data_IF_071302922168
#
_entry.id   IF_071302922168
#
_cell.length_a   1.000
_cell.length_b   1.000
_cell.length_c   1.000
_cell.angle_alpha   90.00
_cell.angle_beta   90.00
_cell.angle_gamma   90.00
#
_symmetry.space_group_name_H-M   'P 1'
#
loop_
_entity.id
_entity.type
_entity.pdbx_description
1 polymer ?
#
# COMPACT_ATOMS: atom_id res chain seq x y z
N UNK A 1 5.70 -66.73 51.24
CA UNK A 1 3.95 -66.00 51.10
C UNK A 1 4.06 -64.55 51.12
N UNK A 2 5.06 -63.87 50.17
CA UNK A 2 5.78 -62.71 49.90
C UNK A 2 4.07 -61.98 49.17
N UNK A 3 3.85 -60.87 49.91
CA UNK A 3 2.66 -60.06 49.37
C UNK A 3 3.70 -58.95 48.64
N UNK A 4 3.29 -58.77 47.45
CA UNK A 4 4.09 -57.66 46.18
C UNK A 4 2.91 -56.76 45.91
N UNK A 5 3.06 -55.53 46.97
CA UNK A 5 2.25 -54.48 46.68
C UNK A 5 2.89 -53.86 45.58
N UNK A 6 1.73 -53.64 44.27
CA UNK A 6 2.39 -52.74 43.59
C UNK A 6 1.55 -51.53 43.57
N UNK A 7 2.02 -50.42 44.00
CA UNK A 7 1.83 -49.08 43.60
C UNK A 7 2.33 -48.58 42.28
N UNK A 8 1.07 -48.42 41.70
CA UNK A 8 0.82 -47.64 40.36
C UNK A 8 1.15 -46.44 40.38
N UNK A 9 2.24 -45.80 40.33
CA UNK A 9 2.47 -44.20 40.44
C UNK A 9 2.14 -43.78 39.36
N UNK A 10 0.69 -43.38 39.16
CA UNK A 10 0.27 -42.75 38.38
C UNK A 10 0.53 -40.92 38.13
N UNK A 11 1.76 -40.92 37.25
CA UNK A 11 2.38 -39.55 37.17
C UNK A 11 1.31 -38.80 36.22
N UNK A 12 0.57 -38.12 36.56
CA UNK A 12 -0.21 -37.20 36.10
C UNK A 12 0.37 -36.68 35.34
N UNK A 13 0.64 -36.56 33.90
CA UNK A 13 1.22 -35.80 32.88
C UNK A 13 0.58 -34.49 32.98
N UNK A 14 1.42 -33.84 33.31
CA UNK A 14 0.87 -32.14 33.26
C UNK A 14 1.29 -31.50 31.84
N UNK A 15 -0.45 -31.11 31.64
CA UNK A 15 -0.69 -30.85 30.77
C UNK A 15 0.47 -29.11 30.33
N UNK A 16 0.68 -29.37 29.40
CA UNK A 16 1.72 -28.38 28.91
C UNK A 16 0.84 -26.80 28.84
N UNK A 17 2.21 -25.81 29.68
CA UNK A 17 1.52 -24.32 30.31
C UNK A 17 0.32 -24.43 28.80
N UNK A 18 -0.36 -23.70 29.21
CA UNK A 18 -1.38 -22.60 28.43
C UNK A 18 -0.09 -21.57 27.68
N UNK A 19 -0.24 -21.00 26.55
CA UNK A 19 0.22 -19.57 25.74
C UNK A 19 -0.11 -18.82 26.70
N UNK A 20 0.61 -18.02 27.44
CA UNK A 20 0.28 -16.81 28.19
C UNK A 20 -0.40 -15.81 27.41
N UNK A 21 -1.66 -15.15 27.78
CA UNK A 21 -2.60 -14.62 26.90
C UNK A 21 -1.89 -13.42 26.19
N UNK A 22 -2.01 -12.77 25.49
CA UNK A 22 -1.16 -11.46 24.87
C UNK A 22 -1.67 -10.25 26.05
N UNK A 23 -0.54 -9.73 26.70
CA UNK A 23 -0.53 -8.40 27.42
C UNK A 23 -1.03 -7.54 26.85
N UNK A 24 -2.56 -7.03 27.06
CA UNK A 24 -3.34 -5.92 26.18
C UNK A 24 -2.42 -4.28 26.59
N UNK A 25 -1.42 -4.33 27.56
CA UNK A 25 -0.36 -3.38 27.66
C UNK A 25 0.19 -3.08 26.61
N UNK A 26 0.18 -1.47 26.24
CA UNK A 26 1.06 -1.00 25.14
C UNK A 26 2.45 -0.47 25.73
N UNK A 27 3.02 -1.15 26.71
CA UNK A 27 4.75 -0.81 27.14
C UNK A 27 4.64 0.56 27.58
N UNK A 28 6.03 0.67 27.70
CA UNK A 28 6.12 2.11 28.33
C UNK A 28 6.17 2.85 27.41
N UNK A 29 5.59 3.41 26.11
CA UNK A 29 5.20 4.84 25.95
C UNK A 29 3.86 4.36 25.33
N UNK A 30 3.08 3.36 25.61
CA UNK A 30 1.52 3.32 25.75
C UNK A 30 0.72 3.22 24.22
N UNK A 31 -0.42 4.12 23.56
CA UNK A 31 -0.54 3.55 22.38
C UNK A 31 -0.11 5.49 21.78
N UNK A 32 -0.02 6.08 22.32
CA UNK A 32 -0.07 7.69 21.95
C UNK A 32 1.12 7.42 20.61
N UNK A 33 2.38 7.09 20.26
CA UNK A 33 3.11 6.96 19.30
C UNK A 33 2.83 6.45 18.02
N UNK A 34 1.86 5.13 18.09
CA UNK A 34 0.85 4.22 17.21
C UNK A 34 0.03 5.45 16.65
N UNK A 35 -0.82 5.95 17.58
CA UNK A 35 -1.97 6.80 17.10
C UNK A 35 -1.45 8.00 15.98
N UNK A 36 -0.21 8.90 16.45
CA UNK A 36 0.28 10.19 16.03
C UNK A 36 1.05 9.24 14.96
N UNK A 37 1.30 8.46 14.48
CA UNK A 37 2.20 7.87 13.55
C UNK A 37 1.27 7.46 12.17
N UNK A 38 -0.25 6.82 12.94
CA UNK A 38 -0.99 6.09 12.17
C UNK A 38 -1.70 7.63 11.49
N UNK A 39 -1.98 8.38 12.48
CA UNK A 39 -2.44 10.12 12.17
C UNK A 39 -1.68 10.60 10.77
N UNK A 40 -0.20 10.32 10.97
CA UNK A 40 0.55 10.91 9.57
C UNK A 40 0.26 10.19 8.27
N UNK A 41 0.46 9.03 8.36
CA UNK A 41 -0.12 7.81 7.43
C UNK A 41 -1.55 8.73 6.48
N UNK A 42 -2.60 8.92 7.82
CA UNK A 42 -3.78 9.11 7.41
C UNK A 42 -3.57 10.51 6.78
N UNK A 43 -3.21 11.54 7.02
CA UNK A 43 -3.04 12.80 6.77
C UNK A 43 -2.79 12.73 5.10
N UNK A 44 -1.38 12.24 5.15
CA UNK A 44 -0.96 11.71 3.82
C UNK A 44 -1.46 11.28 2.90
N UNK A 45 -2.28 10.48 3.05
CA UNK A 45 -2.83 9.56 2.46
C UNK A 45 -4.36 10.48 2.07
N UNK A 46 -5.43 11.24 2.81
CA UNK A 46 -5.82 12.16 2.54
C UNK A 46 -5.61 13.02 1.26
N UNK A 47 -4.08 13.61 2.04
CA UNK A 47 -3.34 14.51 0.43
C UNK A 47 -3.76 13.98 -0.62
N UNK A 48 -3.10 12.24 -0.71
CA UNK A 48 -2.88 12.01 -2.00
C UNK A 48 -4.32 12.04 -2.73
N UNK A 49 -5.63 11.63 -1.76
CA UNK A 49 -6.90 11.74 -2.42
C UNK A 49 -7.46 12.85 -2.82
N UNK A 50 -7.32 14.15 -2.01
CA UNK A 50 -7.02 15.89 -2.61
C UNK A 50 -7.16 15.69 -4.49
N UNK A 51 -6.04 15.52 -4.69
CA UNK A 51 -6.07 15.44 -6.38
C UNK A 51 -7.14 14.95 -7.30
N UNK A 52 -7.35 13.62 -7.12
CA UNK A 52 -8.09 12.69 -7.77
C UNK A 52 -8.98 13.24 -7.50
N UNK A 53 -9.98 13.93 -6.30
CA UNK A 53 -11.14 14.43 -5.89
C UNK A 53 -11.39 15.87 -6.89
N UNK A 54 -10.66 16.61 -6.74
CA UNK A 54 -10.37 18.26 -7.72
C UNK A 54 -10.37 18.38 -8.90
N UNK A 55 -9.91 16.98 -9.59
CA UNK A 55 -9.09 16.92 -11.09
C UNK A 55 -9.83 17.79 -12.05
N UNK A 56 -10.93 17.54 -12.02
CA UNK A 56 -11.69 18.08 -13.10
C UNK A 56 -11.91 19.76 -12.86
N UNK A 57 -11.75 19.69 -11.38
CA UNK A 57 -12.20 21.30 -11.06
C UNK A 57 -10.94 21.92 -11.27
N UNK A 58 -9.96 21.61 -11.21
CA UNK A 58 -8.78 22.06 -11.62
C UNK A 58 -8.59 22.40 -12.99
N UNK A 59 -8.97 21.16 -14.10
CA UNK A 59 -8.62 21.23 -14.97
C UNK A 59 -9.57 22.61 -16.25
N UNK A 60 -10.60 22.68 -15.30
CA UNK A 60 -11.30 23.83 -15.91
C UNK A 60 -11.21 25.21 -15.42
N UNK A 61 -10.85 25.30 -14.05
CA UNK A 61 -9.76 26.63 -13.99
C UNK A 61 -8.57 26.98 -14.09
N UNK A 62 -7.44 26.17 -14.37
CA UNK A 62 -6.29 26.40 -15.14
C UNK A 62 -5.86 25.82 -16.90
N UNK A 63 -7.30 25.63 -17.21
CA UNK A 63 -6.80 24.88 -19.04
C UNK A 63 -6.00 23.90 -19.36
N UNK A 64 -5.77 22.87 -18.67
CA UNK A 64 -4.98 21.80 -19.19
C UNK A 64 -5.56 20.43 -18.93
N UNK A 65 -4.88 19.56 -20.03
CA UNK A 65 -5.81 18.51 -20.97
C UNK A 65 -5.69 17.07 -19.83
N UNK A 66 -6.43 16.11 -19.87
CA UNK A 66 -5.85 15.03 -19.11
C UNK A 66 -4.58 14.39 -19.13
N UNK A 67 -3.97 14.79 -20.24
CA UNK A 67 -2.32 13.90 -20.66
C UNK A 67 -2.00 14.76 -19.30
N UNK A 68 -2.17 16.30 -19.00
CA UNK A 68 -1.38 17.08 -18.31
C UNK A 68 -1.63 16.56 -16.42
N UNK A 69 -3.01 16.65 -16.49
CA UNK A 69 -3.84 16.06 -15.33
C UNK A 69 -2.94 14.80 -14.47
N UNK A 70 -3.12 13.97 -15.83
CA UNK A 70 -2.11 12.42 -15.68
C UNK A 70 -0.54 12.56 -14.96
N UNK A 71 0.32 13.92 -15.98
CA UNK A 71 1.17 13.98 -15.38
C UNK A 71 1.43 14.31 -14.12
N UNK A 72 0.51 15.45 -13.51
CA UNK A 72 0.32 15.51 -12.19
C UNK A 72 0.68 14.40 -11.03
N UNK A 73 -0.25 13.35 -11.33
CA UNK A 73 -0.24 12.11 -10.86
C UNK A 73 1.34 11.31 -10.72
N UNK A 74 1.80 11.22 -12.05
CA UNK A 74 3.02 10.65 -12.54
C UNK A 74 3.92 11.42 -11.79
N UNK A 75 4.06 12.76 -11.48
CA UNK A 75 5.61 13.68 -11.21
C UNK A 75 5.73 13.27 -9.86
N UNK A 76 4.42 12.99 -8.90
CA UNK A 76 4.27 12.99 -7.57
C UNK A 76 5.20 11.79 -7.23
N UNK A 77 4.71 10.55 -7.58
CA UNK A 77 5.31 9.14 -7.95
C UNK A 77 7.11 9.08 -7.64
N UNK A 78 7.29 9.82 -9.40
CA UNK A 78 8.19 9.84 -9.76
C UNK A 78 9.67 10.21 -8.75
N UNK A 79 9.15 11.93 -8.89
CA UNK A 79 10.09 12.41 -7.79
C UNK A 79 10.28 12.03 -6.22
N UNK A 80 9.34 11.21 -5.50
CA UNK A 80 9.72 10.42 -4.58
C UNK A 80 10.87 9.52 -5.19
N UNK A 81 11.17 8.93 -5.92
CA UNK A 81 11.51 7.64 -6.36
C UNK A 81 13.49 8.19 -6.37
N UNK A 82 13.88 9.22 -6.74
CA UNK A 82 15.15 10.25 -6.73
C UNK A 82 15.54 10.31 -5.51
N UNK A 83 14.81 10.29 -4.24
CA UNK A 83 15.04 10.60 -2.79
C UNK A 83 14.75 9.44 -1.78
N UNK A 84 14.89 8.26 -2.40
CA UNK A 84 14.57 7.36 -1.78
C UNK A 84 16.03 6.83 -0.63
N UNK A 85 16.91 6.48 -1.90
CA UNK A 85 18.40 6.55 -1.22
C UNK A 85 18.97 7.51 -0.47
N UNK A 86 18.55 8.91 -0.54
CA UNK A 86 19.46 9.96 0.28
C UNK A 86 18.53 9.99 1.62
N UNK A 87 16.71 9.56 1.32
CA UNK A 87 15.83 9.61 2.56
C UNK A 87 16.47 7.93 3.87
N UNK A 88 16.96 6.76 2.84
CA UNK A 88 17.29 6.23 4.00
C UNK A 88 18.57 6.42 4.93
N UNK A 89 19.89 6.95 4.05
CA UNK A 89 20.59 7.82 4.90
C UNK A 89 19.99 8.89 5.91
N UNK A 90 19.34 9.66 5.49
CA UNK A 90 18.98 10.55 6.56
C UNK A 90 18.67 9.84 7.98
N UNK A 91 17.28 8.89 7.99
CA UNK A 91 17.12 8.38 8.41
C UNK A 91 17.93 7.41 9.34
N UNK A 92 18.87 7.27 8.92
CA UNK A 92 19.85 6.23 9.82
C UNK A 92 21.25 7.13 10.70
N UNK A 93 21.12 8.87 10.73
CA UNK A 93 21.87 9.35 11.24
C UNK A 93 21.06 10.49 11.59
N UNK A 94 20.10 10.89 11.17
CA UNK A 94 19.41 11.89 12.67
C UNK A 94 18.45 10.72 13.43
N UNK A 95 17.94 11.80 14.49
CA UNK A 95 16.83 11.57 14.95
C UNK A 95 15.46 11.45 13.86
N UNK A 96 14.55 9.78 13.93
CA UNK A 96 13.44 9.73 13.30
C UNK A 96 12.32 10.47 13.77
N UNK A 97 11.82 11.34 14.71
CA UNK A 97 11.02 11.96 15.42
C UNK A 97 11.27 12.75 14.64
N UNK A 98 12.47 14.14 14.45
CA UNK A 98 12.78 15.36 14.37
C UNK A 98 12.52 15.11 12.31
N UNK A 99 13.09 13.71 11.93
CA UNK A 99 13.73 14.07 10.55
C UNK A 99 11.79 14.07 10.02
N UNK A 100 10.65 12.98 10.42
CA UNK A 100 9.66 12.90 10.16
C UNK A 100 8.60 14.50 10.70
N UNK A 101 8.93 15.03 11.79
CA UNK A 101 8.16 16.50 12.12
C UNK A 101 8.43 17.75 11.08
N UNK A 102 9.52 17.26 10.42
CA UNK A 102 10.12 18.87 9.80
C UNK A 102 9.40 18.47 8.14
N UNK A 103 9.55 17.03 7.98
CA UNK A 103 9.63 16.41 6.71
C UNK A 103 7.51 16.92 6.25
N UNK A 104 6.84 16.54 7.45
CA UNK A 104 5.50 16.94 7.67
C UNK A 104 5.29 18.35 7.83
N UNK A 105 5.57 18.89 8.55
CA UNK A 105 5.53 20.40 8.43
C UNK A 105 5.84 21.21 7.16
N UNK A 106 7.01 20.93 6.27
CA UNK A 106 6.98 21.26 5.13
C UNK A 106 6.25 21.23 4.14
N UNK A 107 5.80 19.31 4.23
CA UNK A 107 4.75 18.81 3.42
C UNK A 107 3.42 19.56 3.84
N UNK A 108 2.76 19.56 5.36
CA UNK A 108 1.81 21.08 5.18
C UNK A 108 2.17 21.94 4.47
N UNK A 109 2.72 22.94 4.63
CA UNK A 109 3.40 24.07 3.98
C UNK A 109 2.78 23.99 2.35
N UNK A 110 3.76 23.01 2.12
CA UNK A 110 4.08 23.00 0.29
C UNK A 110 2.44 22.43 -0.04
N UNK A 111 1.78 21.69 0.39
CA UNK A 111 0.24 21.32 0.51
C UNK A 111 -0.51 22.22 0.56
N UNK A 112 -0.14 23.63 1.05
CA UNK A 112 -1.09 24.39 1.11
C UNK A 112 -0.87 25.52 -0.07
N UNK A 113 0.40 25.52 -0.42
CA UNK A 113 0.51 26.13 -1.91
C UNK A 113 -0.22 25.68 -2.91
N UNK A 114 -0.52 24.31 -3.07
CA UNK A 114 -1.37 23.97 -4.07
C UNK A 114 -2.68 25.29 -4.20
N UNK A 115 -3.08 25.55 -3.18
CA UNK A 115 -4.31 26.83 -3.12
C UNK A 115 -4.07 28.01 -3.75
N UNK A 116 -2.65 28.19 -4.03
CA UNK A 116 -2.39 29.60 -4.24
C UNK A 116 -1.69 29.67 -6.01
N UNK A 117 -1.46 28.38 -6.61
CA UNK A 117 -1.43 27.90 -8.08
C UNK A 117 -2.02 28.41 -9.39
N UNK A 118 -1.49 29.30 -10.00
CA UNK A 118 -2.48 29.95 -11.36
C UNK A 118 -2.39 29.37 -12.11
N UNK A 119 -1.35 28.11 -12.22
CA UNK A 119 -0.61 27.91 -14.05
C UNK A 119 -0.56 26.03 -13.51
N UNK A 120 -0.58 25.51 -14.88
CA UNK A 120 -0.21 24.16 -14.62
C UNK A 120 0.81 24.04 -14.19
N UNK A 121 2.34 24.80 -14.69
CA UNK A 121 3.57 24.17 -14.48
C UNK A 121 3.51 24.38 -12.94
N UNK A 122 3.73 25.70 -12.05
CA UNK A 122 3.24 26.06 -10.84
C UNK A 122 2.74 24.57 -10.25
N UNK A 123 1.82 24.47 -10.18
CA UNK A 123 0.78 22.99 -10.07
C UNK A 123 2.06 21.81 -10.01
N UNK A 124 2.51 21.69 -11.39
CA UNK A 124 3.33 20.62 -11.54
C UNK A 124 4.38 20.16 -10.70
N UNK A 125 5.09 22.12 -10.10
CA UNK A 125 6.35 21.53 -9.56
C UNK A 125 6.00 21.46 -8.07
N UNK A 126 4.88 22.17 -7.49
CA UNK A 126 4.35 21.95 -6.32
C UNK A 126 4.39 20.81 -5.84
N UNK A 127 3.33 19.60 -7.19
CA UNK A 127 3.23 18.07 -6.74
C UNK A 127 4.45 17.25 -6.86
N UNK A 128 5.84 17.42 -7.75
CA UNK A 128 6.86 17.33 -7.53
C UNK A 128 7.38 17.57 -6.17
N UNK A 129 7.60 18.37 -5.71
CA UNK A 129 8.13 18.27 -4.62
C UNK A 129 7.58 17.82 -3.78
N UNK A 130 6.25 17.75 -3.95
CA UNK A 130 4.95 16.89 -2.29
C UNK A 130 5.80 15.69 -2.61
N UNK A 131 6.02 14.76 -3.66
CA UNK A 131 6.73 13.55 -4.00
C UNK A 131 7.83 13.10 -2.86
N UNK A 132 8.61 14.18 -3.10
CA UNK A 132 10.29 14.34 -2.43
C UNK A 132 10.03 13.84 -0.55
N UNK A 133 8.94 14.59 -0.18
CA UNK A 133 8.72 14.44 1.23
C UNK A 133 8.09 13.10 1.33
N UNK A 134 7.24 12.42 0.91
CA UNK A 134 6.54 11.45 1.21
C UNK A 134 7.28 10.12 1.56
N UNK A 135 8.23 9.92 0.71
CA UNK A 135 9.21 9.01 0.27
C UNK A 135 9.89 8.73 1.82
N UNK A 136 10.66 10.03 2.38
CA UNK A 136 11.16 9.64 3.84
C UNK A 136 10.53 9.53 4.76
N UNK A 137 9.30 9.62 4.90
CA UNK A 137 8.56 9.50 6.06
C UNK A 137 8.13 7.96 6.60
N UNK A 138 7.55 6.79 5.25
CA UNK A 138 7.68 5.53 5.62
C UNK A 138 7.92 4.92 6.58
N UNK A 139 9.58 5.00 5.77
CA UNK A 139 10.28 3.93 6.36
C UNK A 139 11.21 4.23 7.78
N UNK A 140 11.00 5.25 8.39
CA UNK A 140 11.51 6.35 9.52
C UNK A 140 10.13 5.84 10.42
N UNK A 141 9.07 5.95 9.92
CA UNK A 141 8.37 5.70 10.66
C UNK A 141 7.74 3.82 11.45
N UNK A 142 7.98 3.77 10.44
CA UNK A 142 7.97 1.90 10.45
C UNK A 142 9.11 1.42 11.19
N UNK A 143 10.34 1.93 11.17
CA UNK A 143 11.30 2.01 12.15
C UNK A 143 10.72 2.54 13.80
N UNK A 144 10.37 3.52 14.10
CA UNK A 144 10.11 4.44 15.36
C UNK A 144 9.03 3.34 15.78
N UNK A 145 7.88 2.12 15.20
CA UNK A 145 6.85 1.34 15.42
C UNK A 145 7.44 0.46 15.66
N UNK A 146 8.76 0.07 15.01
CA UNK A 146 9.54 -0.95 16.05
C UNK A 146 10.41 -1.11 17.08
N UNK A 147 11.01 0.32 17.39
CA UNK A 147 11.36 0.30 18.67
C UNK A 147 10.66 0.79 19.58
N UNK A 148 9.39 1.33 19.60
CA UNK A 148 8.98 1.69 20.65
C UNK A 148 7.71 0.42 21.13
N UNK A 149 7.74 -0.43 20.17
CA UNK A 149 6.74 -2.07 20.59
C UNK A 149 7.25 -2.92 20.38
N UNK A 150 7.28 -4.00 22.13
CA UNK A 150 7.39 -5.38 22.08
C UNK A 150 6.93 -6.13 20.79
N UNK A 151 7.78 -7.15 20.21
CA UNK A 151 7.00 -8.22 19.47
C UNK A 151 5.49 -8.49 19.75
N UNK A 152 4.91 -8.61 20.49
CA UNK A 152 3.73 -9.26 21.25
C UNK A 152 2.63 -7.83 20.58
N UNK A 153 2.86 -6.58 20.89
CA UNK A 153 1.85 -5.52 20.69
C UNK A 153 2.29 -4.90 18.93
N UNK A 154 3.34 -5.11 18.79
CA UNK A 154 3.89 -4.73 17.73
C UNK A 154 3.36 -4.52 16.33
N UNK A 155 2.81 -6.06 16.07
CA UNK A 155 1.51 -6.44 15.02
C UNK A 155 -0.12 -5.26 15.24
N UNK A 156 -0.28 -4.74 16.42
CA UNK A 156 -1.28 -3.98 16.75
C UNK A 156 -0.70 -2.81 15.83
N UNK A 157 0.17 -2.43 16.08
CA UNK A 157 0.84 -1.17 16.20
C UNK A 157 1.09 -0.63 14.34
N UNK A 158 0.99 -1.93 13.88
CA UNK A 158 1.48 -1.56 11.94
C UNK A 158 0.23 -1.76 11.89
N UNK A 159 -0.61 -2.75 12.27
CA UNK A 159 -2.01 -2.83 11.83
C UNK A 159 -2.64 -1.46 11.70
N UNK A 160 -2.68 -0.28 12.45
CA UNK A 160 -3.22 0.82 12.69
C UNK A 160 -2.45 1.71 11.35
N UNK A 161 -1.41 1.45 11.63
CA UNK A 161 -0.81 2.17 10.21
C UNK A 161 -0.73 1.46 9.27
N UNK A 162 -0.97 0.64 8.91
CA UNK A 162 -1.56 0.42 7.61
C UNK A 162 -2.89 0.40 7.19
N UNK A 163 -4.17 0.71 8.30
CA UNK A 163 -5.63 0.61 8.06
C UNK A 163 -5.69 2.41 7.49
N UNK A 164 -4.71 2.91 8.15
CA UNK A 164 -5.23 4.64 8.33
C UNK A 164 -5.15 5.12 6.96
N UNK A 165 -3.99 4.90 6.42
CA UNK A 165 -4.18 5.11 4.37
C UNK A 165 -5.37 4.68 4.15
N UNK A 166 -6.15 3.89 4.10
CA UNK A 166 -7.32 3.55 2.95
C UNK A 166 -7.97 4.37 3.53
N UNK A 167 -8.46 4.72 4.89
CA UNK A 167 -9.73 5.90 5.46
C UNK A 167 -9.03 6.69 4.89
N UNK A 168 -7.82 7.12 4.67
CA UNK A 168 -7.50 8.49 4.33
C UNK A 168 -7.66 8.97 2.64
N UNK A 169 -7.04 8.44 2.23
CA UNK A 169 -7.29 8.37 1.11
C UNK A 169 -8.76 8.21 0.43
N UNK A 170 -9.71 7.40 0.84
CA UNK A 170 -11.72 7.28 0.62
C UNK A 170 -11.95 8.47 1.07
N UNK A 171 -11.66 8.91 2.42
CA UNK A 171 -11.96 10.29 2.87
C UNK A 171 -11.76 11.74 2.17
N UNK A 172 -10.00 11.87 1.25
CA UNK A 172 -9.42 12.67 0.77
C UNK A 172 -10.24 12.76 -0.35
N UNK A 173 -10.78 11.75 -1.12
CA UNK A 173 -11.15 12.30 -2.73
C UNK A 173 -12.54 12.25 -2.67
N UNK A 174 -13.18 11.80 -0.95
CA UNK A 174 -14.81 12.34 -0.87
C UNK A 174 -14.86 13.42 -0.79
N UNK A 175 -14.08 14.07 0.38
CA UNK A 175 -14.25 15.37 1.03
C UNK A 175 -13.24 16.32 0.13
N UNK A 176 -12.54 16.18 -0.65
CA UNK A 176 -12.27 16.83 -1.55
C UNK A 176 -13.65 18.03 -2.93
N UNK A 177 -13.88 16.63 -3.64
CA UNK A 177 -14.99 16.83 -4.28
C UNK A 177 -15.91 17.51 -3.47
N UNK A 178 -16.73 17.22 -2.47
CA UNK A 178 -17.53 17.72 -1.71
C UNK A 178 -17.47 19.44 -1.46
N UNK A 179 -15.74 19.44 -0.87
CA UNK A 179 -15.49 20.51 -0.46
C UNK A 179 -15.12 21.30 -2.16
N UNK A 180 -14.71 21.37 -3.02
CA UNK A 180 -14.52 21.88 -4.31
C UNK A 180 -16.12 22.60 -4.85
N UNK A 181 -17.16 21.55 -4.40
CA UNK A 181 -18.56 21.42 -5.15
C UNK A 181 -18.77 23.42 -4.17
N UNK A 182 -18.61 23.11 -2.62
CA UNK A 182 -19.20 24.24 -1.98
C UNK A 182 -18.50 25.63 -1.94
N UNK A 183 -16.71 25.24 -1.41
CA UNK A 183 -16.13 26.86 -1.77
C UNK A 183 -15.00 26.28 -2.76
N UNK A 184 -14.69 25.40 -3.34
CA UNK A 184 -14.15 25.66 -4.64
C UNK A 184 -12.93 24.63 -4.24
N UNK A 185 -11.76 24.45 -4.81
CA UNK A 185 -11.29 23.23 -5.51
C UNK A 185 -9.91 23.81 -4.22
N UNK A 186 -9.60 25.01 -4.63
CA UNK A 186 -8.17 25.42 -3.47
C UNK A 186 -8.16 25.45 -1.88
N UNK A 187 -9.65 25.56 -1.54
CA UNK A 187 -9.76 24.94 -0.28
C UNK A 187 -9.84 23.80 0.27
N UNK A 188 -9.58 22.58 -0.64
CA UNK A 188 -9.74 21.27 -0.48
C UNK A 188 -7.82 21.19 0.13
N UNK A 189 -7.30 21.73 -0.55
CA UNK A 189 -5.87 22.06 -0.17
C UNK A 189 -5.71 22.30 1.35
N UNK A 190 -5.96 23.22 1.57
CA UNK A 190 -5.88 23.96 2.94
C UNK A 190 -6.09 23.54 3.70
N UNK A 191 -7.59 22.52 4.03
CA UNK A 191 -8.11 22.05 4.43
C UNK A 191 -7.52 20.77 5.51
N UNK A 192 -5.95 20.25 4.63
CA UNK A 192 -5.49 18.96 4.82
C UNK A 192 -4.42 19.89 5.09
N UNK A 193 -3.41 20.55 4.42
CA UNK A 193 -2.17 21.40 5.03
C UNK A 193 -2.11 21.90 5.89
N UNK A 194 -2.86 22.61 6.78
CA UNK A 194 -2.85 23.13 8.06
C UNK A 194 -3.24 21.78 8.99
N UNK A 195 -3.61 21.17 9.41
CA UNK A 195 -3.50 20.27 10.24
C UNK A 195 -2.46 19.04 9.90
N UNK A 196 -1.82 19.06 8.79
CA UNK A 196 -0.93 18.28 8.58
C UNK A 196 0.13 18.53 9.25
N UNK A 197 0.48 20.19 8.93
CA UNK A 197 1.41 20.82 10.09
C UNK A 197 1.22 21.22 11.34
N UNK A 198 0.26 21.11 11.61
CA UNK A 198 -0.34 20.84 13.43
C UNK A 198 -0.14 19.62 13.93
N UNK A 199 -0.16 18.31 12.90
CA UNK A 199 0.50 17.13 13.15
C UNK A 199 2.01 17.23 13.68
N UNK A 200 2.57 17.37 12.32
CA UNK A 200 4.31 17.64 12.70
C UNK A 200 4.67 18.02 14.14
N UNK A 201 4.06 19.06 14.79
CA UNK A 201 4.28 19.59 16.30
C UNK A 201 3.90 18.02 17.26
N UNK A 202 2.61 17.12 16.89
CA UNK A 202 2.91 16.22 17.99
C UNK A 202 3.43 14.89 17.40
N UNK A 203 4.19 14.92 16.38
CA UNK A 203 5.81 14.20 16.36
C UNK A 203 6.40 14.86 16.68
N UNK A 204 7.17 15.92 16.65
CA UNK A 204 8.23 16.67 17.47
C UNK A 204 8.18 16.45 18.86
N UNK A 205 7.18 16.28 19.11
CA UNK A 205 6.93 16.15 21.00
C UNK A 205 7.25 14.23 21.27
N UNK A 206 7.10 13.81 20.34
CA UNK A 206 7.54 12.00 20.53
C UNK A 206 8.68 11.98 21.06
N UNK A 207 8.96 10.91 22.28
CA UNK A 207 10.01 11.01 22.36
C UNK A 207 10.38 9.93 21.36
N UNK A 208 12.47 10.12 21.21
CA UNK A 208 12.90 9.32 20.66
C UNK A 208 13.28 7.83 20.94
N UNK A 209 12.98 6.91 21.13
CA UNK A 209 13.73 5.70 21.01
C UNK A 209 15.08 5.49 20.74
N UNK A 210 15.69 5.12 22.03
CA UNK A 210 17.20 3.82 21.36
C UNK A 210 16.76 2.80 20.18
N UNK A 211 17.70 3.13 19.50
CA UNK A 211 17.37 1.65 18.02
C UNK A 211 17.54 0.55 19.05
N UNK A 212 16.49 -0.55 18.38
CA UNK A 212 15.99 -1.92 19.18
C UNK A 212 15.68 -1.93 20.52
N UNK A 213 15.47 -1.07 21.17
CA UNK A 213 15.16 -0.73 22.73
C UNK A 213 14.26 -1.89 22.95
N UNK A 214 13.45 -2.42 22.40
CA UNK A 214 12.26 -3.03 21.73
C UNK A 214 12.31 -4.45 22.06
N UNK A 215 13.91 -5.03 21.46
CA UNK A 215 14.06 -6.20 21.00
C UNK A 215 14.93 -6.83 22.54
N UNK A 216 15.64 -6.01 23.21
CA UNK A 216 16.41 -6.11 24.00
C UNK A 216 14.97 -7.03 25.30
N UNK A 217 15.57 -8.67 25.44
CA UNK A 217 14.58 -9.24 26.51
C UNK A 217 14.39 -8.36 27.70
N UNK A 218 13.13 -8.03 28.16
CA UNK A 218 13.05 -7.29 30.01
C UNK A 218 13.91 -8.03 30.94
N UNK A 219 14.47 -6.98 31.48
CA UNK A 219 15.22 -6.99 32.25
C UNK A 219 14.88 -8.39 33.75
N UNK A 220 13.68 -8.93 34.26
CA UNK A 220 12.97 -9.64 34.61
C UNK A 220 13.42 -10.85 34.16
N UNK A 221 13.74 -11.00 32.85
CA UNK A 221 14.01 -12.76 32.02
C UNK A 221 15.08 -13.00 31.55
N UNK A 222 16.21 -13.08 33.17
CA UNK A 222 17.57 -13.28 33.25
C UNK A 222 17.47 -15.13 32.85
N UNK A 223 17.75 -14.98 31.29
CA UNK A 223 17.97 -16.84 30.64
C UNK A 223 18.75 -17.44 31.81
N UNK A 224 18.13 -18.65 32.36
CA UNK A 224 19.02 -19.75 32.56
C UNK A 224 20.38 -20.01 31.91
N UNK A 225 21.14 -20.14 32.50
CA UNK A 225 22.49 -19.85 31.54
C UNK A 225 22.26 -21.45 30.85
N UNK A 226 21.90 -20.82 29.73
CA UNK A 226 22.35 -21.58 28.38
C UNK A 226 23.30 -21.65 28.24
N UNK A 227 24.37 -22.78 28.03
CA UNK A 227 25.36 -23.13 27.50
C UNK A 227 25.88 -22.03 25.86
N UNK A 228 26.57 -21.41 25.36
CA UNK A 228 26.37 -20.70 24.61
C UNK A 228 26.61 -21.79 23.34
N UNK A 229 25.05 -21.78 22.99
CA UNK A 229 25.19 -22.53 21.33
C UNK A 229 25.69 -21.68 20.51
N UNK A 230 27.23 -21.47 20.23
CA UNK A 230 27.64 -20.66 18.96
C UNK A 230 26.40 -21.08 18.08
N UNK A 231 25.61 -19.89 17.87
CA UNK A 231 24.84 -19.70 16.70
C UNK A 231 25.71 -19.83 16.03
N UNK A 232 26.11 -20.58 14.69
CA UNK A 232 26.90 -20.07 13.58
C UNK A 232 26.77 -18.20 13.19
N UNK A 233 27.46 -17.68 13.55
CA UNK A 233 27.30 -16.43 13.13
C UNK A 233 27.05 -16.09 11.46
N UNK A 234 26.09 -15.38 11.12
CA UNK A 234 25.44 -15.39 9.72
C UNK A 234 26.73 -15.23 8.86
N UNK A 235 27.35 -15.96 7.77
CA UNK A 235 28.26 -15.27 6.96
C UNK A 235 28.37 -13.86 6.53
N UNK A 236 29.58 -12.95 6.84
CA UNK A 236 29.39 -11.51 7.00
C UNK A 236 28.73 -11.51 5.10
N UNK A 237 27.45 -10.89 5.28
CA UNK A 237 27.02 -11.05 3.36
C UNK A 237 27.99 -10.24 2.55
N UNK A 238 28.04 -10.65 1.64
CA UNK A 238 28.75 -9.12 1.05
C UNK A 238 28.07 -8.00 0.69
N UNK A 239 28.00 -6.92 1.19
CA UNK A 239 27.67 -5.88 1.07
C UNK A 239 27.13 -4.40 0.15
N UNK A 240 28.00 -5.01 -1.04
CA UNK A 240 28.33 -4.35 -2.52
C UNK A 240 27.26 -4.70 -2.97
N UNK A 241 27.24 -3.23 -4.20
CA UNK A 241 26.52 -3.49 -5.26
C UNK A 241 26.51 -4.44 -6.08
N UNK A 242 27.36 -5.48 -6.15
CA UNK A 242 27.70 -6.40 -6.98
C UNK A 242 26.77 -7.44 -6.59
N UNK A 243 26.66 -7.64 -5.02
CA UNK A 243 25.90 -8.87 -4.21
C UNK A 243 24.45 -8.41 -4.22
N UNK A 244 23.74 -6.74 -4.16
CA UNK A 244 22.41 -6.60 -4.95
C UNK A 244 22.22 -7.42 -6.22
N UNK A 245 22.88 -6.68 -7.35
CA UNK A 245 22.83 -7.57 -8.36
C UNK A 245 22.45 -8.88 -8.46
N UNK A 246 23.78 -9.14 -8.22
CA UNK A 246 23.72 -10.85 -7.85
C UNK A 246 22.17 -11.29 -7.26
N UNK A 247 21.55 -11.32 -5.95
CA UNK A 247 20.70 -11.60 -5.49
C UNK A 247 19.26 -11.61 -6.22
N UNK A 248 19.05 -9.66 -6.97
CA UNK A 248 18.32 -9.33 -7.95
C UNK A 248 18.39 -10.55 -8.82
N UNK A 249 19.29 -11.18 -9.29
CA UNK A 249 19.12 -12.09 -10.74
C UNK A 249 18.75 -13.56 -10.13
N UNK A 250 19.00 -13.79 -8.68
CA UNK A 250 18.66 -15.10 -8.30
C UNK A 250 17.24 -15.16 -8.08
N UNK A 251 16.77 -13.57 -7.43
CA UNK A 251 14.85 -13.08 -7.09
C UNK A 251 14.45 -13.66 -9.07
N UNK A 252 15.49 -13.06 -9.42
CA UNK A 252 14.52 -13.42 -11.10
C UNK A 252 14.60 -14.07 -11.67
N UNK A 253 15.14 -15.27 -11.42
CA UNK A 253 15.42 -16.59 -12.08
C UNK A 253 14.47 -17.76 -11.31
N UNK A 254 14.00 -16.96 -10.46
CA UNK A 254 12.75 -18.46 -9.67
C UNK A 254 11.13 -17.39 -10.58
N UNK A 255 11.15 -19.28 -11.17
CA UNK A 255 9.93 -18.49 -12.23
C UNK A 255 8.27 -17.95 -11.91
N UNK A 256 8.27 -18.50 -10.61
CA UNK A 256 7.12 -18.32 -9.86
C UNK A 256 7.02 -16.62 -9.40
N UNK A 257 8.06 -16.47 -8.80
CA UNK A 257 8.15 -14.87 -8.36
C UNK A 257 8.59 -14.08 -9.88
N UNK A 258 8.80 -14.33 -10.73
CA UNK A 258 8.94 -13.23 -12.20
C UNK A 258 7.43 -13.49 -12.35
N UNK A 259 6.82 -14.62 -12.51
CA UNK A 259 5.27 -14.37 -12.67
C UNK A 259 4.42 -13.76 -11.71
N UNK A 260 4.76 -13.40 -10.50
CA UNK A 260 4.22 -12.83 -8.98
C UNK A 260 4.74 -11.08 -9.51
N UNK A 261 6.15 -11.10 -9.79
CA UNK A 261 6.74 -9.91 -10.02
C UNK A 261 5.93 -8.80 -11.17
N UNK A 262 5.81 -9.72 -12.50
CA UNK A 262 5.05 -9.24 -14.17
C UNK A 262 3.78 -8.85 -13.93
N UNK A 263 3.06 -10.17 -13.06
CA UNK A 263 1.38 -9.92 -12.94
C UNK A 263 0.98 -8.75 -11.71
N UNK A 264 1.53 -8.89 -10.71
CA UNK A 264 1.24 -7.86 -9.92
C UNK A 264 1.67 -6.48 -10.21
N UNK A 265 2.75 -6.03 -11.04
CA UNK A 265 2.82 -4.43 -11.49
C UNK A 265 2.23 -3.81 -12.36
N UNK A 266 1.41 -5.20 -13.41
CA UNK A 266 0.86 -4.56 -14.43
C UNK A 266 -0.57 -4.69 -13.81
N UNK A 267 -1.20 -5.24 -13.07
CA UNK A 267 -2.02 -5.30 -12.53
C UNK A 267 -2.81 -3.85 -10.64
N UNK A 268 -1.88 -3.65 -10.33
CA UNK A 268 -1.57 -2.98 -9.37
C UNK A 268 -1.27 -1.31 -10.44
N UNK A 269 -0.64 -1.27 -11.86
CA UNK A 269 -0.21 -0.07 -12.31
C UNK A 269 -1.85 0.04 -12.97
N UNK A 270 -2.46 -0.95 -13.75
CA UNK A 270 -3.59 -0.37 -14.31
C UNK A 270 -4.72 0.43 -12.78
N UNK A 271 -4.68 -0.78 -11.53
CA UNK A 271 -5.75 0.21 -10.80
C UNK A 271 -5.47 1.63 -10.21
N UNK A 272 -3.92 1.31 -9.94
CA UNK A 272 -3.51 2.83 -9.64
C UNK A 272 -4.04 4.00 -10.81
N UNK A 273 -3.91 3.52 -11.95
CA UNK A 273 -4.46 4.90 -13.04
C UNK A 273 -6.11 4.64 -12.93
N UNK A 274 -6.97 3.61 -12.41
CA UNK A 274 -7.76 3.86 -12.72
C UNK A 274 -8.83 4.91 -11.76
N UNK A 275 -7.99 4.26 -10.23
CA UNK A 275 -8.32 4.68 -8.90
C UNK A 275 -8.09 6.67 -9.31
N UNK A 276 -6.98 6.79 -9.52
CA UNK A 276 -6.83 8.42 -9.92
C UNK A 276 -7.93 8.97 -10.74
N UNK A 277 -7.92 8.57 -11.95
CA UNK A 277 -9.09 9.05 -12.40
C UNK A 277 -10.66 8.63 -12.38
N UNK A 278 -10.81 7.87 -10.84
CA UNK A 278 -12.33 7.37 -10.59
C UNK A 278 -12.81 8.49 -10.44
N UNK A 279 -12.82 9.40 -9.84
CA UNK A 279 -14.07 10.78 -9.46
C UNK A 279 -14.22 11.19 -10.93
N UNK A 280 -13.09 11.86 -11.87
CA UNK A 280 -13.58 12.38 -12.49
C UNK A 280 -14.22 11.71 -14.16
N UNK A 281 -13.77 10.12 -13.68
CA UNK A 281 -15.27 9.61 -14.91
C UNK A 281 -16.48 9.85 -14.18
N UNK A 282 -16.77 9.59 -12.48
CA UNK A 282 -18.10 9.49 -12.73
C UNK A 282 -18.64 10.80 -12.75
N UNK A 283 -17.90 11.88 -12.36
CA UNK A 283 -17.92 13.15 -13.14
C UNK A 283 -18.86 13.31 -14.77
N UNK A 284 -17.97 12.93 -15.61
CA UNK A 284 -17.95 13.28 -16.63
C UNK A 284 -19.06 12.39 -17.48
N UNK A 285 -19.24 10.99 -17.00
CA UNK A 285 -20.33 10.03 -17.62
C UNK A 285 -21.45 10.10 -16.56
N UNK A 286 -21.89 10.55 -15.23
CA UNK A 286 -22.98 10.28 -15.14
C UNK A 286 -23.35 11.82 -14.74
N UNK A 287 -25.09 11.38 -13.82
CA UNK A 287 -25.50 12.97 -13.83
C UNK A 287 -25.05 13.30 -12.04
N UNK A 288 -24.15 12.82 -11.68
CA UNK A 288 -23.55 12.77 -9.91
C UNK A 288 -22.81 14.42 -9.71
N UNK A 289 -22.75 14.69 -10.84
CA UNK A 289 -21.78 16.43 -10.79
C UNK A 289 -20.76 15.58 -9.89
N UNK A 290 -19.39 16.73 -9.68
CA UNK A 290 -18.44 16.79 -9.04
C UNK A 290 -18.20 16.36 -7.75
N UNK A 291 -19.15 16.88 -6.64
CA UNK A 291 -19.28 15.72 -5.20
C UNK A 291 -19.98 15.12 -5.12
N UNK A 292 -20.60 14.58 -5.94
CA UNK A 292 -21.62 12.94 -5.92
C UNK A 292 -20.23 12.07 -7.03
N UNK A 293 -19.86 11.80 -8.03
CA UNK A 293 -19.09 11.44 -8.32
C UNK A 293 -17.31 11.34 -7.37
N UNK A 294 -17.00 12.38 -6.87
CA UNK A 294 -15.77 12.01 -5.80
C UNK A 294 -16.25 11.20 -4.88
N UNK A 295 -17.68 11.49 -4.32
CA UNK A 295 -17.48 10.72 -2.98
C UNK A 295 -17.87 9.05 -3.22
N UNK A 296 -18.79 9.02 -4.59
CA UNK A 296 -18.72 7.46 -5.10
C UNK A 296 -17.43 6.52 -5.19
N UNK A 297 -16.61 7.27 -5.90
CA UNK A 297 -14.98 7.34 -5.80
C UNK A 297 -14.23 6.76 -5.06
N UNK A 298 -14.70 7.80 -3.80
CA UNK A 298 -14.28 7.60 -2.47
C UNK A 298 -14.59 6.06 -1.62
N UNK A 299 -15.88 6.02 -1.96
CA UNK A 299 -16.65 5.11 -1.11
C UNK A 299 -16.27 3.89 -2.17
N UNK A 300 -16.29 3.57 -2.99
CA UNK A 300 -15.51 2.37 -3.57
C UNK A 300 -14.18 2.02 -3.42
N UNK A 301 -13.08 2.76 -3.18
CA UNK A 301 -12.15 2.99 -2.81
C UNK A 301 -11.89 1.93 -1.61
N UNK A 302 -13.15 2.55 -0.86
CA UNK A 302 -12.27 1.96 1.09
C UNK A 302 -13.62 0.41 1.18
N UNK A 303 -14.74 0.74 0.33
CA UNK A 303 -15.57 -0.79 0.32
C UNK A 303 -14.56 -1.84 -0.36
N UNK A 304 -14.11 -1.62 -1.10
CA UNK A 304 -13.53 -2.29 -1.94
C UNK A 304 -11.93 -3.06 -1.17
N UNK A 305 -11.31 -2.15 -1.10
CA UNK A 305 -10.36 -1.84 0.27
C UNK A 305 -10.41 -3.13 1.25
N UNK A 306 -11.61 -2.33 2.03
CA UNK A 306 -11.75 -3.79 3.48
C UNK A 306 -12.11 -4.80 2.95
N UNK A 307 -13.32 -4.66 2.03
CA UNK A 307 -13.90 -6.15 1.70
C UNK A 307 -13.28 -7.42 1.09
N UNK A 308 -12.75 -6.61 0.24
CA UNK A 308 -11.47 -7.17 -0.76
C UNK A 308 -10.45 -7.96 0.50
N UNK A 309 -10.05 -6.97 0.62
CA UNK A 309 -9.09 -7.74 2.14
C UNK A 309 -9.09 -8.77 3.31
N UNK A 310 -10.47 -8.57 3.80
CA UNK A 310 -10.79 -9.22 4.97
C UNK A 310 -11.20 -10.79 4.04
N UNK A 311 -11.81 -10.84 3.02
CA UNK A 311 -12.45 -12.37 2.43
C UNK A 311 -11.42 -12.52 1.80
N UNK A 312 -10.53 -11.91 0.86
CA UNK A 312 -9.21 -12.66 0.61
C UNK A 312 -8.81 -13.08 1.83
N UNK A 313 -7.81 -12.66 2.30
CA UNK A 313 -7.16 -12.76 3.58
C UNK A 313 -7.49 -14.21 4.18
N UNK A 314 -9.00 -14.35 4.93
CA UNK A 314 -9.37 -15.60 5.20
C UNK A 314 -9.60 -16.84 4.17
N UNK A 315 -9.87 -16.65 2.60
CA UNK A 315 -9.56 -17.08 1.72
C UNK A 315 -8.19 -17.74 1.42
N UNK A 316 -7.24 -17.27 1.44
CA UNK A 316 -5.75 -17.58 1.23
C UNK A 316 -5.39 -18.71 2.40
N UNK A 317 -5.59 -18.20 4.00
CA UNK A 317 -5.88 -19.26 4.70
C UNK A 317 -6.30 -20.46 4.76
N UNK A 318 -7.68 -20.40 4.22
CA UNK A 318 -8.13 -22.14 4.00
C UNK A 318 -7.97 -22.28 2.56
N UNK A 319 -7.57 -22.00 1.66
CA UNK A 319 -7.37 -22.41 0.62
C UNK A 319 -5.71 -23.28 0.64
N UNK A 320 -4.85 -22.12 1.23
CA UNK A 320 -3.25 -22.80 1.61
C UNK A 320 -2.69 -24.18 1.92
N UNK A 321 -3.62 -24.72 2.94
CA UNK A 321 -3.46 -25.80 3.79
C UNK A 321 -4.40 -26.89 2.40
N UNK A 322 -4.72 -26.40 1.11
CA UNK A 322 -5.36 -28.03 0.80
C UNK A 322 -4.07 -28.33 -0.42
N UNK A 323 -4.52 -27.29 -1.39
CA UNK A 323 -2.78 -27.55 -2.00
C UNK A 323 -2.01 -26.21 -1.87
N UNK A 324 -0.92 -26.68 -2.86
CA UNK A 324 0.22 -25.95 -3.02
C UNK A 324 0.06 -25.03 -4.32
N UNK A 325 0.10 -23.86 -4.42
CA UNK A 325 0.20 -22.63 -5.25
C UNK A 325 -1.68 -22.21 -5.05
N UNK A 326 -2.36 -22.61 -4.25
CA UNK A 326 -3.59 -21.90 -3.51
C UNK A 326 -3.94 -20.34 -3.79
N UNK A 327 -2.77 -20.15 -3.20
CA UNK A 327 -2.89 -17.98 -3.55
C UNK A 327 -2.46 -17.72 -4.52
N UNK A 328 -1.75 -18.23 -5.47
CA UNK A 328 -1.39 -17.75 -6.69
C UNK A 328 -3.07 -18.00 -7.71
N UNK A 329 -3.34 -19.01 -7.54
CA UNK A 329 -4.43 -19.02 -8.33
C UNK A 329 -5.64 -18.46 -7.98
N UNK A 330 -5.79 -18.17 -6.67
CA UNK A 330 -6.73 -16.96 -5.63
C UNK A 330 -6.30 -15.64 -6.39
N UNK A 331 -4.79 -15.45 -6.13
CA UNK A 331 -4.93 -13.78 -7.10
C UNK A 331 -5.06 -13.58 -8.57
N UNK A 332 -4.96 -14.87 -9.11
CA UNK A 332 -4.91 -14.90 -10.64
C UNK A 332 -6.49 -14.99 -11.14
N UNK A 333 -7.34 -15.87 -10.27
CA UNK A 333 -8.67 -15.36 -10.80
C UNK A 333 -10.00 -14.38 -10.18
N UNK A 334 -9.36 -13.99 -8.73
CA UNK A 334 -9.35 -12.58 -8.34
C UNK A 334 -9.49 -11.22 -9.03
N UNK A 335 -7.93 -11.12 -9.60
CA UNK A 335 -7.91 -10.35 -10.40
C UNK A 335 -8.78 -10.61 -11.79
N UNK A 336 -8.92 -11.81 -12.39
CA UNK A 336 -9.55 -11.95 -13.64
C UNK A 336 -10.72 -11.42 -13.88
N UNK A 337 -11.70 -12.64 -12.80
CA UNK A 337 -13.15 -11.92 -12.43
C UNK A 337 -12.93 -10.39 -12.00
N UNK A 338 -12.33 -10.02 -11.23
CA UNK A 338 -12.76 -8.31 -10.87
C UNK A 338 -12.91 -7.91 -12.44
N UNK A 339 -11.42 -7.83 -12.84
CA UNK A 339 -11.15 -7.57 -14.61
C UNK A 339 -12.52 -7.38 -15.46
N UNK A 340 -13.28 -8.34 -15.41
CA UNK A 340 -14.68 -8.95 -16.07
C UNK A 340 -15.80 -8.12 -15.81
N UNK A 341 -15.77 -8.24 -14.45
CA UNK A 341 -16.72 -7.13 -13.52
C UNK A 341 -16.68 -5.81 -13.90
N UNK A 342 -15.62 -4.84 -13.94
CA UNK A 342 -14.89 -3.41 -13.86
C UNK A 342 -15.11 -2.90 -15.42
N UNK A 343 -14.94 -4.04 -16.23
CA UNK A 343 -14.64 -3.77 -17.93
C UNK A 343 -16.61 -3.87 -18.08
N UNK A 344 -17.08 -4.34 -17.55
CA UNK A 344 -18.35 -4.17 -17.50
C UNK A 344 -19.55 -2.49 -17.22
N UNK A 345 -18.86 -2.37 -16.00
CA UNK A 345 -19.06 -0.86 -15.71
C UNK A 345 -18.54 0.51 -16.32
N UNK A 346 -18.09 0.13 -17.43
CA UNK A 346 -17.47 1.25 -18.17
C UNK A 346 -17.90 1.16 -19.44
N UNK A 347 -19.08 0.60 -19.64
CA UNK A 347 -19.79 0.72 -20.84
C UNK A 347 -21.06 1.78 -20.52
N UNK A 348 -22.34 2.03 -21.65
CA UNK A 348 -23.14 2.35 -20.99
C UNK A 348 -24.47 1.76 -20.03
N UNK A 349 -23.56 1.73 -19.13
CA UNK A 349 -24.82 1.15 -17.85
C UNK A 349 -25.37 1.98 -16.93
N UNK A 350 -26.73 1.81 -16.47
CA UNK A 350 -26.93 2.49 -15.25
C UNK A 350 -26.78 2.71 -13.96
N UNK A 351 -26.30 3.75 -13.33
CA UNK A 351 -25.75 3.73 -11.70
C UNK A 351 -26.35 2.57 -10.68
N UNK A 352 -27.37 2.18 -11.04
CA UNK A 352 -28.13 1.06 -9.73
C UNK A 352 -26.90 -0.47 -10.37
N UNK A 353 -26.65 -0.59 -11.27
CA UNK A 353 -25.87 -1.30 -11.59
C UNK A 353 -24.44 -1.10 -11.40
N UNK A 354 -23.73 0.05 -12.52
CA UNK A 354 -22.10 0.23 -12.03
C UNK A 354 -21.29 0.79 -10.81
N UNK A 355 -22.75 0.79 -9.86
CA UNK A 355 -22.03 0.93 -8.55
C UNK A 355 -21.43 0.13 -7.82
N UNK A 356 -22.67 -1.33 -7.67
CA UNK A 356 -22.64 -2.26 -6.69
C UNK A 356 -21.96 -3.22 -7.69
N UNK A 357 -21.87 -3.23 -8.64
CA UNK A 357 -20.58 -4.32 -9.65
C UNK A 357 -19.46 -3.48 -9.80
N UNK A 358 -18.94 -2.15 -10.17
CA UNK A 358 -17.52 -1.72 -9.57
C UNK A 358 -17.16 -2.20 -8.16
N UNK A 359 -18.05 -1.95 -6.94
CA UNK A 359 -16.99 -2.19 -5.53
C UNK A 359 -16.80 -4.02 -5.67
N UNK A 360 -17.67 -4.47 -6.03
CA UNK A 360 -17.45 -5.77 -5.97
C UNK A 360 -16.17 -6.34 -6.73
N UNK A 361 -16.24 -5.87 -8.02
CA UNK A 361 -14.89 -5.94 -8.95
C UNK A 361 -13.46 -4.96 -8.47
N UNK A 362 -13.76 -4.10 -7.17
CA UNK A 362 -12.36 -3.65 -7.02
C UNK A 362 -12.13 -4.90 -5.89
N UNK A 363 -13.01 -4.69 -5.09
CA UNK A 363 -12.93 -5.83 -3.96
C UNK A 363 -12.40 -7.54 -4.39
N UNK A 364 -12.52 -8.02 -5.62
CA UNK A 364 -11.93 -8.86 -6.36
C UNK A 364 -10.62 -8.62 -6.50
N UNK A 365 -10.28 -7.54 -7.07
CA UNK A 365 -9.10 -7.29 -8.01
C UNK A 365 -8.24 -6.89 -6.46
N UNK A 366 -8.13 -6.15 -5.27
CA UNK A 366 -7.62 -5.63 -4.18
C UNK A 366 -6.92 -7.29 -3.35
N UNK A 367 -8.28 -7.85 -3.40
CA UNK A 367 -8.61 -9.46 -3.06
C UNK A 367 -7.18 -10.08 -3.19
N UNK A 368 -7.17 -10.32 -4.85
CA UNK A 368 -6.24 -11.28 -5.42
C UNK A 368 -4.84 -10.09 -5.42
N UNK A 369 -4.50 -8.84 -4.44
CA UNK A 369 -3.00 -7.85 -4.43
C UNK A 369 -2.76 -9.53 -3.18
N UNK A 370 -3.59 -9.23 -2.10
CA UNK A 370 -3.34 -10.00 -0.71
C UNK A 370 -2.78 -10.92 -0.50
N UNK A 371 -2.91 -11.47 -1.72
CA UNK A 371 -2.34 -13.24 -1.48
C UNK A 371 -0.87 -12.95 -2.21
N UNK A 372 -0.02 -12.16 -3.26
CA UNK A 372 0.94 -11.95 -3.32
C UNK A 372 2.05 -12.13 -2.63
N UNK A 373 2.51 -11.72 -1.55
CA UNK A 373 3.19 -11.51 -0.30
C UNK A 373 3.13 -12.73 0.38
N UNK A 374 2.08 -13.67 0.26
CA UNK A 374 2.12 -14.72 0.87
C UNK A 374 2.80 -15.69 0.13
N UNK A 375 2.50 -15.66 -1.43
CA UNK A 375 3.36 -16.77 -2.17
C UNK A 375 4.75 -15.98 -2.47
N UNK A 376 5.01 -15.04 -2.22
CA UNK A 376 6.78 -14.46 -2.06
C UNK A 376 7.42 -15.34 -0.77
N UNK A 377 6.54 -15.39 0.63
CA UNK A 377 7.41 -15.94 1.30
C UNK A 377 7.68 -17.92 1.68
N UNK A 378 6.93 -17.79 0.37
CA UNK A 378 7.03 -19.31 -0.14
C UNK A 378 7.65 -20.31 -0.73
N UNK A 379 8.03 -19.59 -2.10
CA UNK A 379 8.25 -19.47 -3.20
C UNK A 379 9.77 -18.81 -2.86
N UNK A 380 10.37 -18.17 -1.97
CA UNK A 380 11.50 -17.80 -1.82
C UNK A 380 12.29 -17.98 -0.31
N UNK A 381 13.56 -18.07 -0.70
CA UNK A 381 14.34 -18.27 0.87
C UNK A 381 14.52 -17.70 1.33
N UNK A 382 14.11 -17.92 2.87
CA UNK A 382 14.53 -16.66 3.94
C UNK A 382 15.65 -15.39 3.72
N UNK A 383 16.85 -16.03 3.45
CA UNK A 383 17.78 -15.01 2.78
C UNK A 383 17.41 -14.57 1.66
N UNK A 384 17.00 -14.34 0.66
CA UNK A 384 16.26 -13.02 -0.68
C UNK A 384 15.09 -12.94 -0.30
N UNK A 385 14.62 -12.93 0.63
CA UNK A 385 12.88 -12.66 0.74
C UNK A 385 12.38 -11.11 0.80
N UNK A 386 13.10 -10.48 1.67
CA UNK A 386 13.58 -8.77 1.62
C UNK A 386 13.73 -7.99 0.29
N UNK A 387 14.67 -9.05 -0.84
CA UNK A 387 15.06 -8.30 -2.24
C UNK A 387 14.04 -8.82 -3.37
N UNK A 388 13.49 -10.04 -2.81
CA UNK A 388 12.23 -9.98 -3.53
C UNK A 388 10.57 -9.16 -3.42
N UNK A 389 10.28 -8.93 -1.91
CA UNK A 389 9.59 -8.29 -1.91
C UNK A 389 9.60 -6.67 -2.58
N UNK A 390 11.17 -6.25 -2.09
CA UNK A 390 11.61 -4.81 -3.09
C UNK A 390 11.34 -4.77 -4.31
N UNK A 391 11.87 -5.83 -4.94
CA UNK A 391 11.52 -5.35 -6.49
C UNK A 391 10.30 -6.13 -6.37
N UNK A 392 9.82 -6.52 -6.18
CA UNK A 392 8.16 -6.83 -6.73
C UNK A 392 7.03 -5.43 -5.72
N UNK A 393 7.90 -4.71 -5.16
CA UNK A 393 7.67 -3.36 -4.85
C UNK A 393 7.64 -2.27 -5.78
N UNK A 394 8.81 -2.41 -6.15
CA UNK A 394 9.30 -1.19 -7.18
C UNK A 394 8.76 -1.15 -8.39
N UNK A 395 8.81 -2.30 -8.97
CA UNK A 395 7.65 -2.75 -10.34
C UNK A 395 6.48 -2.13 -10.01
N UNK A 396 5.95 -2.62 -9.09
CA UNK A 396 4.57 -1.89 -8.96
C UNK A 396 4.00 -0.69 -9.23
N UNK A 397 5.15 0.27 -8.42
CA UNK A 397 4.84 1.44 -7.82
C UNK A 397 5.70 2.00 -9.14
N UNK A 398 6.29 1.69 -9.96
CA UNK A 398 6.94 2.12 -11.39
C UNK A 398 5.52 2.21 -12.13
N UNK A 399 4.68 1.16 -12.31
CA UNK A 399 3.79 0.76 -12.95
C UNK A 399 2.70 1.83 -12.77
N UNK A 400 2.40 1.77 -11.54
CA UNK A 400 1.24 2.63 -10.72
C UNK A 400 1.79 3.86 -10.94
N UNK A 401 3.03 4.51 -11.18
CA UNK A 401 3.51 5.73 -11.53
C UNK A 401 3.43 6.29 -12.65
N UNK A 402 3.13 5.36 -13.28
CA UNK A 402 3.28 6.00 -14.90
C UNK A 402 2.14 5.98 -15.53
N UNK A 403 0.16 4.68 -14.79
CA UNK A 403 -1.07 4.57 -15.26
C UNK A 403 -1.60 5.75 -15.48
N UNK A 404 -1.52 6.86 -14.61
CA UNK A 404 -2.05 8.15 -15.00
C UNK A 404 -2.04 8.29 -15.82
N UNK A 405 -0.49 8.95 -16.03
CA UNK A 405 -0.24 9.23 -17.45
C UNK A 405 -0.92 8.79 -18.47
N UNK A 406 -0.88 7.48 -18.90
CA UNK A 406 -1.27 6.49 -19.71
C UNK A 406 -2.68 6.56 -19.84
N UNK A 407 -3.76 6.78 -19.21
CA UNK A 407 -5.06 6.95 -18.87
C UNK A 407 -5.25 8.33 -19.61
N UNK A 408 -4.88 9.18 -19.02
CA UNK A 408 -4.65 10.58 -19.26
C UNK A 408 -4.37 10.84 -20.87
N UNK A 409 -3.52 10.21 -21.70
CA UNK A 409 -2.81 10.17 -22.78
C UNK A 409 -4.16 9.59 -23.97
N UNK A 410 -4.65 8.21 -23.42
CA UNK A 410 -5.91 7.88 -23.78
C UNK A 410 -7.12 8.49 -23.83
N UNK A 411 -7.39 9.55 -22.80
CA UNK A 411 -8.58 9.87 -22.83
C UNK A 411 -8.46 10.99 -23.75
N UNK A 412 -7.55 12.13 -23.86
CA UNK A 412 -7.34 12.82 -24.67
C UNK A 412 -7.06 12.85 -26.44
N UNK A 413 -6.94 11.27 -26.60
CA UNK A 413 -7.37 10.57 -28.36
C UNK A 413 -8.47 10.77 -28.60
N UNK A 414 -9.62 10.52 -27.09
CA UNK A 414 -10.90 10.17 -27.51
C UNK A 414 -11.89 11.42 -27.05
N UNK A 415 -12.96 11.84 -27.91
CA UNK A 415 -13.49 13.18 -27.66
C UNK A 415 -15.07 12.81 -26.73
N UNK A 416 -15.33 13.92 -25.80
CA UNK A 416 -16.76 13.37 -24.92
C UNK A 416 -16.70 14.59 -25.02
N UNK A 417 -18.15 14.74 -25.30
CA UNK A 417 -19.01 16.33 -25.30
C UNK A 417 -19.44 15.99 -24.20
N UNK A 418 -18.89 17.44 -23.14
CA UNK A 418 -19.72 16.99 -21.30
C UNK A 418 -20.36 18.59 -22.02
N UNK A 419 -21.71 19.21 -21.42
CA UNK A 419 -21.62 20.45 -20.88
C UNK A 419 -21.00 21.16 -22.39
N UNK A 420 -21.60 20.98 -23.62
CA UNK A 420 -21.01 21.66 -24.86
C UNK A 420 -19.61 21.90 -24.64
N UNK A 421 -18.74 21.48 -23.99
CA UNK A 421 -17.36 21.14 -23.70
C UNK A 421 -16.23 19.98 -23.80
N UNK A 422 -15.59 20.26 -25.02
CA UNK A 422 -15.02 18.56 -25.33
C UNK A 422 -13.61 18.56 -24.60
N UNK A 423 -14.18 17.14 -23.98
CA UNK A 423 -13.31 16.44 -22.62
C UNK A 423 -12.96 15.35 -23.36
N UNK A 424 -11.70 14.67 -22.62
CA UNK A 424 -11.18 13.66 -23.03
C UNK A 424 -12.27 12.24 -22.65
N UNK A 425 -12.53 11.10 -23.55
CA UNK A 425 -13.20 10.13 -22.96
C UNK A 425 -12.72 9.00 -21.99
N UNK A 426 -12.77 8.81 -20.51
CA UNK A 426 -12.15 8.87 -20.18
C UNK A 426 -13.31 7.15 -19.99
N UNK A 427 -14.26 6.59 -20.39
CA UNK A 427 -14.96 5.61 -20.32
C UNK A 427 -13.82 4.47 -21.35
N UNK A 428 -13.27 5.12 -22.46
CA UNK A 428 -12.53 4.60 -23.49
C UNK A 428 -11.49 4.67 -23.47
N UNK A 429 -10.47 5.02 -22.61
CA UNK A 429 -8.91 4.77 -22.07
C UNK A 429 -9.26 3.63 -20.87
N UNK A 430 -10.25 3.87 -19.68
CA UNK A 430 -10.76 2.45 -19.07
C UNK A 430 -10.70 1.32 -19.66
N UNK A 431 -11.68 1.36 -20.66
CA UNK A 431 -11.82 -0.31 -21.40
C UNK A 431 -10.38 -0.68 -22.89
N UNK A 432 -9.48 0.47 -22.82
CA UNK A 432 -8.30 0.04 -23.26
C UNK A 432 -7.06 -0.43 -21.81
N UNK A 433 -7.40 0.04 -21.02
CA UNK A 433 -6.45 -0.54 -19.60
C UNK A 433 -6.58 -1.40 -18.79
N UNK A 434 -8.51 -1.59 -18.87
CA UNK A 434 -8.84 -2.74 -18.16
C UNK A 434 -8.17 -4.17 -18.50
N UNK A 435 -8.27 -4.35 -19.81
CA UNK A 435 -7.91 -5.69 -20.06
C UNK A 435 -6.08 -6.01 -20.00
N UNK A 436 -5.13 -5.26 -19.09
CA UNK A 436 -4.31 -5.28 -18.78
C UNK A 436 -3.97 -6.20 -17.54
N UNK A 437 -5.33 -6.03 -16.65
CA UNK A 437 -5.30 -6.89 -15.41
C UNK A 437 -5.54 -8.17 -15.89
N UNK A 438 -6.63 -8.36 -16.94
CA UNK A 438 -6.66 -10.00 -17.71
C UNK A 438 -5.09 -10.48 -17.95
N UNK A 439 -4.39 -9.81 -18.59
CA UNK A 439 -3.25 -9.69 -19.30
C UNK A 439 -2.17 -10.36 -17.59
N UNK A 440 -2.59 -9.81 -16.60
CA UNK A 440 -1.69 -9.69 -15.20
C UNK A 440 -2.27 -10.88 -14.28
N UNK A 441 -3.46 -11.22 -14.56
CA UNK A 441 -4.21 -12.50 -14.03
C UNK A 441 -3.81 -13.67 -14.92
N UNK A 442 -3.42 -13.08 -16.32
CA UNK A 442 -3.19 -14.90 -16.91
C UNK A 442 -1.31 -15.34 -16.71
N UNK A 443 -1.07 -13.99 -16.45
CA UNK A 443 0.60 -14.23 -16.26
C UNK A 443 0.60 -14.86 -14.51
N UNK A 444 -0.11 -14.57 -13.68
CA UNK A 444 0.12 -15.26 -12.51
C UNK A 444 -0.76 -16.57 -12.42
N UNK A 445 -1.52 -16.66 -13.08
CA UNK A 445 -1.93 -18.46 -13.97
C UNK A 445 -1.10 -19.24 -14.28
N UNK A 446 -0.63 -18.52 -15.41
CA UNK A 446 0.49 -19.88 -15.97
C UNK A 446 1.89 -19.72 -15.07
N UNK A 447 2.21 -18.60 -14.28
CA UNK A 447 3.06 -19.02 -13.16
C UNK A 447 2.92 -20.01 -11.92
N UNK A 448 1.65 -20.48 -11.67
CA UNK A 448 1.25 -21.37 -10.89
C UNK A 448 1.91 -22.66 -11.13
N UNK A 449 2.10 -22.89 -12.38
CA UNK A 449 3.27 -24.59 -13.11
C UNK A 449 4.37 -24.50 -12.26
N UNK A 450 4.70 -23.49 -12.12
CA UNK A 450 5.93 -23.47 -11.33
C UNK A 450 6.23 -23.54 -9.69
N UNK A 451 4.97 -23.77 -8.89
CA UNK A 451 4.80 -23.19 -7.58
C UNK A 451 5.57 -24.43 -6.52
N UNK A 452 4.97 -25.70 -7.08
CA UNK A 452 5.27 -26.70 -6.63
C UNK A 452 7.07 -27.14 -6.45
N UNK A 453 7.49 -26.76 -7.81
CA UNK A 453 9.23 -27.17 -8.19
C UNK A 453 10.10 -25.37 -7.04
N UNK A 454 9.73 -24.51 -7.04
CA UNK A 454 9.73 -23.27 -6.29
C UNK A 454 9.89 -23.56 -5.06
N UNK A 455 8.60 -24.01 -4.35
CA UNK A 455 9.24 -24.24 -3.05
C UNK A 455 10.38 -25.52 -2.43
N UNK A 456 9.76 -26.25 -3.51
CA UNK A 456 10.83 -27.40 -3.01
C UNK A 456 12.79 -26.98 -3.35
N UNK A 457 12.15 -26.08 -4.02
CA UNK A 457 13.94 -25.59 -3.96
C UNK A 457 14.32 -24.91 -3.26
N UNK A 458 12.96 -23.71 -2.75
CA UNK A 458 13.18 -22.80 -1.89
C UNK A 458 13.78 -23.27 0.03
N UNK A 459 12.73 -24.48 0.19
CA UNK A 459 13.12 -25.47 1.25
C UNK A 459 14.51 -26.00 1.70
N UNK A 460 14.78 -26.58 -0.13
CA UNK A 460 16.24 -27.33 0.35
C UNK A 460 17.38 -26.08 0.28
N UNK A 461 17.43 -24.86 0.18
CA UNK A 461 18.12 -23.82 0.31
C UNK A 461 18.15 -22.83 1.42
N UNK A 462 17.49 -23.44 2.42
CA UNK A 462 17.13 -22.96 3.91
C UNK A 462 17.74 -23.90 4.67
#
# INVERSE_FOLDING_TARGET
>A
MADIDQTTDDAEAAAPPRPARPRTDWGRYGKRPARVLAGVGFIDAVDRGILPGVLTKVQEDLGFSDTQGGLLGTAFVLTGFLVVLPAGYLADRYARTKIIAVVLASWGLISGLNAAVRTFWQFLLVRATLGIGETIDNPASQSLLADYYRTDVRGRAFALQRAAPFFGQALGVGLAGGVAALVGWRWAFLLVGVPGSLLALAVWRLPEPTRGESDEPAASEQPEPVLPVSAPVPPERDSGPRALVRDVRIAMGVPTLRSLMIGSAIAAGALSGLGFWAAAFYERHTTLGSGGGAGIAGALILVGAISGTFVAGRQVDRLRHRYEGAPMLLAGVCQGVGAALLMSTFLDVPLWYRIPVQGIAVAFIVGGLVAIPVMITEVVAPTIRGIAFSVTSFLSAMAGAASPLVIGLLADRFELVVDGEVKGNLANAFLIVTPLIFLGALVLLRGRRHVAGDIAAAASAG
#
